data_IF_050435876538
#
_entry.id   IF_050435876538
#
_cell.length_a   1.000
_cell.length_b   1.000
_cell.length_c   1.000
_cell.angle_alpha   90.00
_cell.angle_beta   90.00
_cell.angle_gamma   90.00
#
_symmetry.space_group_name_H-M   'P 1'
#
loop_
_entity.id
_entity.type
_entity.pdbx_description
1 polymer ?
#
# COMPACT_ATOMS: atom_id res chain seq x y z
N UNK A 1 11.32 5.30 -7.74
CA UNK A 1 9.85 5.37 -7.74
C UNK A 1 9.38 6.46 -7.17
N UNK A 2 10.45 7.74 -7.30
CA UNK A 2 9.73 9.06 -7.21
C UNK A 2 9.00 9.87 -7.50
N UNK A 3 8.92 9.53 -8.65
CA UNK A 3 8.41 9.61 -10.28
C UNK A 3 6.41 9.55 -9.75
N UNK A 4 6.50 8.99 -8.63
CA UNK A 4 5.19 8.84 -8.02
C UNK A 4 4.35 9.67 -6.71
N UNK A 5 5.53 10.03 -6.66
CA UNK A 5 5.44 10.86 -5.18
C UNK A 5 4.21 11.93 -5.42
N UNK A 6 3.76 12.55 -6.95
CA UNK A 6 2.78 13.79 -7.19
C UNK A 6 1.55 12.72 -7.26
N UNK A 7 1.30 11.90 -6.88
CA UNK A 7 -0.03 10.71 -6.95
C UNK A 7 -0.29 10.47 -5.39
N UNK A 8 0.74 10.67 -4.28
CA UNK A 8 0.35 10.41 -3.34
C UNK A 8 -1.01 11.12 -2.70
N UNK A 9 -0.41 13.05 -2.80
CA UNK A 9 -1.56 13.75 -2.65
C UNK A 9 -2.99 13.85 -3.76
N UNK A 10 -3.35 12.74 -4.82
CA UNK A 10 -4.17 12.97 -5.26
C UNK A 10 -5.35 12.10 -5.88
N UNK A 11 -4.23 10.71 -5.35
CA UNK A 11 -5.25 9.17 -5.45
C UNK A 11 -5.90 9.79 -4.19
N UNK A 12 -7.06 8.30 -5.09
CA UNK A 12 -8.58 8.15 -4.49
C UNK A 12 -9.02 7.09 -4.73
N UNK A 13 -9.80 6.72 -3.44
CA UNK A 13 -10.66 4.69 -3.98
C UNK A 13 -11.51 4.94 -4.48
N UNK A 14 -11.63 4.16 -6.01
CA UNK A 14 -12.74 4.28 -6.67
C UNK A 14 -13.12 3.17 -6.51
N UNK A 15 -15.10 2.92 -6.59
CA UNK A 15 -15.61 1.95 -6.22
C UNK A 15 -16.47 2.60 -7.46
N UNK A 16 -17.08 3.34 -8.47
CA UNK A 16 -17.81 3.05 -9.66
C UNK A 16 -16.76 3.28 -11.27
N UNK A 17 -17.51 2.15 -11.94
CA UNK A 17 -16.27 1.75 -12.98
C UNK A 17 -17.31 2.21 -14.08
N UNK A 18 -16.83 2.96 -15.05
CA UNK A 18 -17.87 2.76 -16.64
C UNK A 18 -17.57 1.84 -17.50
N UNK A 19 -16.59 1.61 -17.34
CA UNK A 19 -15.63 -0.37 -18.17
C UNK A 19 -14.51 -0.53 -17.67
N UNK A 20 -13.99 -1.33 -18.72
CA UNK A 20 -12.52 -1.79 -18.13
C UNK A 20 -11.59 -0.85 -18.90
N UNK A 21 -9.90 -0.94 -18.18
CA UNK A 21 -8.99 -0.47 -19.50
C UNK A 21 -9.00 -0.73 -20.44
N UNK A 22 -8.46 0.25 -21.49
CA UNK A 22 -7.71 0.09 -23.23
C UNK A 22 -6.70 -1.09 -22.97
N UNK A 23 -6.59 -1.80 -23.98
CA UNK A 23 -5.78 -2.52 -23.99
C UNK A 23 -4.21 -1.94 -23.73
N UNK A 24 -4.31 -1.24 -24.58
CA UNK A 24 -2.24 -0.70 -24.10
C UNK A 24 -2.58 0.18 -22.72
N UNK A 25 -3.32 0.55 -22.03
CA UNK A 25 -3.28 0.86 -20.65
C UNK A 25 -3.54 -0.53 -19.75
N UNK A 26 -3.70 -1.80 -20.32
CA UNK A 26 -3.19 -3.25 -19.73
C UNK A 26 -1.87 -3.98 -19.88
N UNK A 27 -1.45 -3.23 -21.26
CA UNK A 27 0.16 -3.78 -21.69
C UNK A 27 0.70 -3.40 -20.95
N UNK A 28 0.53 -2.01 -20.09
CA UNK A 28 1.36 -1.23 -19.53
C UNK A 28 1.62 -2.00 -18.31
N UNK A 29 0.11 -2.05 -17.83
CA UNK A 29 -0.27 -2.30 -16.20
C UNK A 29 0.57 -3.61 -16.14
N UNK A 30 0.83 -4.89 -17.52
CA UNK A 30 1.06 -5.96 -16.73
C UNK A 30 3.34 -5.79 -17.14
N UNK A 31 3.58 -5.04 -17.98
CA UNK A 31 4.82 -4.33 -18.46
C UNK A 31 5.69 -3.97 -16.63
N UNK A 32 4.57 -3.18 -16.11
CA UNK A 32 4.67 -2.44 -14.82
C UNK A 32 4.45 -3.34 -13.64
N UNK A 33 4.10 -4.37 -13.80
CA UNK A 33 3.92 -5.57 -12.35
C UNK A 33 5.03 -6.35 -12.52
N UNK A 34 5.92 -6.75 -13.57
CA UNK A 34 7.20 -7.17 -13.76
C UNK A 34 8.21 -6.35 -12.67
N UNK A 35 8.28 -5.18 -12.97
CA UNK A 35 9.16 -4.27 -12.78
C UNK A 35 8.86 -3.54 -11.29
N UNK A 36 8.52 -4.13 -10.48
CA UNK A 36 7.81 -4.03 -9.34
C UNK A 36 9.11 -4.02 -8.22
N UNK A 37 9.57 -3.03 -7.53
CA UNK A 37 10.77 -3.13 -6.80
C UNK A 37 10.32 -3.69 -5.25
N UNK A 38 10.68 -4.63 -4.71
CA UNK A 38 10.40 -5.35 -3.44
C UNK A 38 10.83 -4.48 -2.05
N UNK A 39 10.28 -4.55 -0.97
CA UNK A 39 10.48 -4.04 -0.07
C UNK A 39 12.09 -4.70 0.39
N UNK A 40 11.81 -6.33 0.30
CA UNK A 40 12.80 -7.09 0.53
C UNK A 40 12.71 -7.59 -0.33
N UNK A 41 14.06 -8.08 -1.18
CA UNK A 41 14.28 -8.96 -1.91
C UNK A 41 14.07 -10.57 -2.31
N UNK A 42 14.51 -11.26 -0.81
CA UNK A 42 13.98 -12.61 -0.20
C UNK A 42 13.08 -12.99 0.54
N UNK A 43 12.08 -12.33 -0.13
CA UNK A 43 10.33 -12.25 0.04
C UNK A 43 9.22 -13.08 -1.23
N UNK A 44 9.12 -13.61 -1.06
CA UNK A 44 8.84 -14.52 -2.63
C UNK A 44 7.06 -13.32 -2.37
N UNK A 45 6.60 -13.10 -3.97
CA UNK A 45 5.71 -12.53 -4.01
C UNK A 45 5.44 -12.80 -5.53
N UNK A 46 3.95 -12.78 -5.71
CA UNK A 46 2.98 -13.35 -7.38
C UNK A 46 2.44 -12.10 -7.24
N UNK A 47 2.00 -11.63 -8.85
CA UNK A 47 0.69 -10.18 -8.64
C UNK A 47 0.31 -11.23 -10.74
N UNK A 48 -0.96 -11.19 -10.16
CA UNK A 48 -1.60 -12.06 -11.39
C UNK A 48 -2.65 -10.74 -11.86
N UNK A 49 -2.64 -9.63 -12.92
CA UNK A 49 -3.89 -9.49 -13.71
C UNK A 49 -5.10 -10.79 -13.75
N UNK A 50 -6.16 -10.15 -13.74
CA UNK A 50 -7.26 -10.79 -13.17
C UNK A 50 -8.65 -9.90 -14.20
N UNK A 51 -9.39 -11.06 -14.42
CA UNK A 51 -10.45 -10.29 -15.10
C UNK A 51 -11.73 -10.66 -13.73
N UNK A 52 -13.09 -9.93 -14.05
CA UNK A 52 -14.29 -9.58 -13.34
C UNK A 52 -14.38 -11.19 -12.86
N UNK A 53 -14.60 -12.08 -13.77
CA UNK A 53 -15.38 -13.39 -13.93
C UNK A 53 -14.53 -14.42 -12.49
N UNK A 54 -12.81 -13.56 -12.43
CA UNK A 54 -11.80 -14.39 -11.60
C UNK A 54 -12.23 -14.24 -10.42
N UNK A 55 -13.32 -13.19 -10.14
CA UNK A 55 -13.02 -12.62 -8.21
C UNK A 55 -14.78 -12.95 -8.44
N UNK A 56 -14.92 -13.44 -7.02
CA UNK A 56 -16.00 -13.44 -6.52
C UNK A 56 -16.34 -12.20 -5.12
N UNK A 57 -16.82 -11.31 -5.64
CA UNK A 57 -16.91 -10.01 -4.92
C UNK A 57 -17.70 -9.43 -3.47
N UNK A 58 -18.96 -10.52 -3.18
CA UNK A 58 -19.56 -10.50 -2.40
C UNK A 58 -20.00 -9.49 -1.96
N UNK A 59 -20.16 -8.96 -0.73
CA UNK A 59 -20.54 -7.55 -0.46
C UNK A 59 -19.51 -6.05 -0.93
N UNK A 60 -18.37 -6.19 -1.62
CA UNK A 60 -17.83 -5.19 -2.80
C UNK A 60 -18.14 -5.07 -4.15
N UNK A 61 -18.03 -3.82 -4.42
CA UNK A 61 -18.24 -3.53 -5.46
C UNK A 61 -17.49 -4.47 -6.62
N UNK A 62 -18.56 -4.98 -7.79
CA UNK A 62 -17.07 -5.28 -8.92
C UNK A 62 -16.88 -4.50 -9.65
N UNK A 63 -15.49 -4.72 -9.93
CA UNK A 63 -14.44 -4.11 -10.72
C UNK A 63 -14.12 -4.61 -12.41
N UNK A 64 -13.92 -4.06 -13.49
CA UNK A 64 -13.56 -4.76 -14.55
C UNK A 64 -12.38 -5.66 -14.63
N UNK A 65 -11.15 -5.55 -13.77
CA UNK A 65 -10.36 -5.55 -13.65
C UNK A 65 -9.73 -5.94 -12.60
N UNK A 66 -8.61 -6.79 -11.86
CA UNK A 66 -7.89 -6.93 -10.78
C UNK A 66 -6.53 -7.23 -10.95
N UNK A 67 -5.74 -6.45 -9.98
CA UNK A 67 -4.37 -7.57 -9.57
C UNK A 67 -4.61 -8.00 -8.21
N UNK A 68 -4.42 -9.57 -8.50
CA UNK A 68 -4.13 -9.96 -6.80
C UNK A 68 -2.69 -10.48 -6.84
N UNK A 69 -2.69 -9.88 -5.66
CA UNK A 69 -1.35 -10.94 -5.37
C UNK A 69 -1.43 -11.38 -3.62
N UNK A 70 0.05 -11.98 -4.12
CA UNK A 70 0.15 -13.71 -3.37
C UNK A 70 1.52 -13.85 -2.52
N UNK A 71 1.90 -13.92 -1.33
CA UNK A 71 2.79 -14.17 -0.99
C UNK A 71 2.49 -14.51 0.61
N UNK A 72 3.77 -15.31 1.27
CA UNK A 72 3.43 -16.31 2.80
C UNK A 72 3.53 -15.27 3.81
N UNK A 73 2.63 -15.76 5.07
CA UNK A 73 3.28 -14.91 6.13
C UNK A 73 3.13 -13.47 6.66
N UNK A 74 3.85 -12.73 7.55
CA UNK A 74 3.45 -11.34 8.00
C UNK A 74 4.04 -10.31 6.87
N UNK A 75 5.17 -10.70 6.93
CA UNK A 75 6.72 -9.95 6.27
C UNK A 75 6.27 -10.10 4.68
N UNK A 76 5.69 -11.66 3.82
CA UNK A 76 5.20 -11.14 2.48
C UNK A 76 4.20 -10.27 2.67
N UNK A 77 3.45 -10.19 3.52
CA UNK A 77 2.24 -9.48 3.11
C UNK A 77 2.58 -7.64 3.92
N UNK A 78 3.28 -7.48 4.22
CA UNK A 78 4.41 -5.98 4.07
C UNK A 78 4.95 -5.76 2.98
N UNK A 79 5.66 -6.87 1.93
CA UNK A 79 5.95 -6.62 0.77
C UNK A 79 5.34 -6.30 -0.41
N UNK A 80 4.26 -7.31 -0.20
CA UNK A 80 3.15 -7.27 -0.95
C UNK A 80 2.68 -5.48 -0.76
N UNK A 81 2.28 -5.56 0.34
CA UNK A 81 1.40 -3.77 0.86
C UNK A 81 2.60 -2.93 0.02
N UNK A 82 3.67 -3.43 -0.21
CA UNK A 82 5.16 -1.93 -0.39
C UNK A 82 4.53 -2.34 -2.36
N UNK A 83 4.73 -3.09 -3.04
CA UNK A 83 4.59 -3.71 -4.13
C UNK A 83 3.81 -3.04 -5.03
N UNK A 84 2.59 -3.21 -4.45
CA UNK A 84 1.11 -3.46 -5.05
C UNK A 84 0.88 -2.01 -4.66
N UNK A 85 1.43 -1.44 -3.57
CA UNK A 85 0.85 0.68 -3.62
C UNK A 85 1.95 1.06 -4.83
N UNK A 86 2.47 0.82 -5.34
CA UNK A 86 3.27 1.49 -6.39
C UNK A 86 2.50 1.48 -7.59
N UNK A 87 1.87 0.14 -7.66
CA UNK A 87 0.65 0.13 -9.32
C UNK A 87 -0.52 1.12 -8.60
N UNK A 88 -1.05 0.82 -7.32
CA UNK A 88 -2.24 2.19 -6.94
C UNK A 88 -1.65 3.18 -7.41
N UNK A 89 -0.83 3.96 -7.11
CA UNK A 89 -0.37 5.03 -7.85
C UNK A 89 0.20 5.31 -9.04
N UNK A 90 0.61 4.20 -9.73
CA UNK A 90 0.30 4.55 -11.01
C UNK A 90 -0.57 4.00 -12.19
N UNK A 91 -1.68 3.22 -11.26
CA UNK A 91 -3.20 3.52 -12.02
C UNK A 91 -3.53 4.46 -11.53
N UNK A 92 -3.38 5.63 -10.49
CA UNK A 92 -4.29 6.73 -10.54
C UNK A 92 -2.73 7.80 -11.95
N UNK A 93 -1.90 7.39 -12.36
CA UNK A 93 -0.95 7.76 -12.48
C UNK A 93 -2.12 7.99 -14.55
N UNK A 94 -2.22 6.93 -15.11
CA UNK A 94 -2.69 7.20 -15.52
C UNK A 94 -3.82 7.34 -16.07
N UNK A 95 -4.60 7.87 -15.32
CA UNK A 95 -6.31 8.72 -15.05
C UNK A 95 -6.92 7.29 -14.95
N UNK A 96 -7.16 5.93 -14.51
CA UNK A 96 -7.67 4.95 -14.10
C UNK A 96 -7.97 5.26 -12.63
N UNK A 97 -9.36 4.47 -12.28
CA UNK A 97 -9.71 4.27 -10.62
C UNK A 97 -8.96 2.69 -10.07
N UNK A 98 -8.92 3.10 -8.97
CA UNK A 98 -8.41 1.93 -8.40
C UNK A 98 -9.16 1.73 -6.44
N UNK A 99 -9.10 0.59 -6.62
CA UNK A 99 -9.74 0.57 -4.78
C UNK A 99 -8.47 -0.86 -4.32
N UNK A 100 -8.00 -0.95 -3.35
CA UNK A 100 -7.99 -2.09 -2.55
C UNK A 100 -9.21 -2.88 -2.15
N UNK A 101 -9.13 -3.66 -2.31
CA UNK A 101 -9.97 -4.61 -1.72
C UNK A 101 -10.01 -5.90 -0.78
N UNK A 102 -9.99 -6.06 0.40
CA UNK A 102 -10.00 -7.07 0.78
C UNK A 102 -11.03 -8.57 1.66
N UNK A 103 -12.18 -7.95 0.92
CA UNK A 103 -13.35 -9.21 1.26
C UNK A 103 -13.41 -10.09 0.42
N UNK A 104 -13.29 -9.66 -1.56
CA UNK A 104 -13.34 -11.14 -2.10
C UNK A 104 -12.75 -11.99 -2.15
N UNK A 105 -13.53 -12.79 -2.99
CA UNK A 105 -12.21 -14.19 -3.06
C UNK A 105 -12.03 -14.59 -4.42
N UNK A 106 -10.19 -15.10 -4.53
CA UNK A 106 -10.43 -16.07 -5.85
C UNK A 106 -11.24 -16.90 -6.19
N UNK A 107 -11.84 -17.09 -7.16
CA UNK A 107 -12.46 -18.00 -8.15
C UNK A 107 -11.26 -19.22 -8.02
N UNK A 108 -11.87 -20.73 -7.99
CA UNK A 108 -11.04 -21.91 -7.69
C UNK A 108 -10.23 -22.53 -8.99
N UNK A 109 -10.37 -21.40 -9.90
CA UNK A 109 -9.29 -21.99 -11.11
C UNK A 109 -8.11 -21.02 -11.27
N UNK A 110 -8.03 -19.85 -9.97
CA UNK A 110 -6.93 -18.99 -9.95
C UNK A 110 -6.68 -19.85 -8.79
N UNK A 111 -4.89 -20.81 -9.04
CA UNK A 111 -4.30 -21.29 -8.20
C UNK A 111 -3.11 -20.50 -8.19
N UNK A 112 -2.37 -20.18 -6.63
CA UNK A 112 -0.89 -20.53 -6.30
C UNK A 112 -0.19 -20.90 -5.77
N UNK A 113 0.91 -20.90 -5.46
CA UNK A 113 1.69 -21.69 -4.46
C UNK A 113 2.16 -20.83 -3.70
N UNK A 114 1.70 -19.52 -3.64
CA UNK A 114 1.46 -18.97 -2.27
C UNK A 114 0.68 -18.23 -1.78
N UNK A 115 -0.05 -17.64 -0.41
CA UNK A 115 -0.90 -17.53 -0.07
C UNK A 115 -1.92 -16.23 -0.97
N UNK A 116 -3.15 -16.11 -1.44
CA UNK A 116 -3.91 -15.37 -1.49
C UNK A 116 -3.68 -13.97 -0.50
N UNK A 117 -3.01 -13.04 -0.73
CA UNK A 117 -3.39 -11.81 0.44
C UNK A 117 -4.82 -10.95 0.04
N UNK A 118 -4.62 -9.88 -1.12
CA UNK A 118 -5.34 -8.60 -1.62
C UNK A 118 -5.27 -8.81 -2.88
N UNK A 119 -6.51 -8.13 -3.16
CA UNK A 119 -6.99 -7.75 -4.53
C UNK A 119 -6.85 -5.93 -4.85
N UNK A 120 -5.88 -5.66 -5.62
CA UNK A 120 -6.27 -3.94 -5.95
C UNK A 120 -7.29 -4.01 -7.40
N UNK A 121 -9.02 -3.73 -7.12
CA UNK A 121 -9.95 -3.54 -8.31
C UNK A 121 -9.29 -2.05 -9.29
N UNK A 122 -9.77 -2.17 -10.15
CA UNK A 122 -9.80 -1.40 -10.78
C UNK A 122 -9.78 -1.27 -12.19
N UNK A 123 -10.15 -0.22 -13.30
CA UNK A 123 -11.02 0.41 -14.28
C UNK A 123 -11.29 1.28 -14.69
N UNK A 124 -11.94 1.93 -15.95
CA UNK A 124 -12.15 3.22 -16.04
C UNK A 124 -13.12 3.60 -15.49
N UNK A 125 -12.55 4.84 -14.59
CA UNK A 125 -13.59 5.70 -13.77
C UNK A 125 -14.90 6.08 -14.08
N UNK A 126 -15.91 5.92 -13.59
CA UNK A 126 -17.21 6.36 -13.61
C UNK A 126 -17.23 7.69 -12.51
N UNK A 127 -16.25 8.09 -11.93
CA UNK A 127 -16.37 8.94 -10.83
C UNK A 127 -14.57 9.72 -11.13
N UNK A 128 -14.67 11.01 -10.68
CA UNK A 128 -13.18 12.00 -10.38
C UNK A 128 -12.15 10.74 -9.86
N UNK A 129 -10.93 10.16 -10.46
CA UNK A 129 -10.14 9.42 -9.84
C UNK A 129 -8.99 10.09 -8.96
N UNK A 130 -8.88 11.90 -9.44
CA UNK A 130 -8.18 12.04 -8.11
C UNK A 130 -9.11 12.79 -6.99
N UNK A 131 -8.54 13.65 -5.99
CA UNK A 131 -9.26 14.19 -5.14
C UNK A 131 -8.60 15.20 -4.17
N UNK A 132 -8.93 16.14 -4.33
CA UNK A 132 -8.00 17.81 -3.44
C UNK A 132 -7.80 17.01 -1.84
N UNK A 133 -6.72 17.87 -1.49
CA UNK A 133 -5.77 17.58 -0.22
C UNK A 133 -7.07 17.49 1.21
N UNK A 134 -8.03 18.89 0.80
CA UNK A 134 -8.84 18.99 1.65
C UNK A 134 -9.74 17.83 1.63
N UNK A 135 -9.76 17.07 1.06
CA UNK A 135 -10.44 15.53 0.96
C UNK A 135 -9.93 14.75 1.82
N UNK A 136 -8.80 14.56 2.02
CA UNK A 136 -8.24 13.54 3.15
C UNK A 136 -8.73 13.43 5.04
N UNK A 137 -9.69 12.59 4.91
CA UNK A 137 -9.49 12.45 5.95
C UNK A 137 -8.58 11.90 6.73
N UNK A 138 -7.64 11.86 7.50
CA UNK A 138 -6.54 11.61 8.02
C UNK A 138 -6.55 11.79 9.89
N UNK A 139 -5.40 11.00 10.47
CA UNK A 139 -5.14 11.78 11.70
C UNK A 139 -4.20 12.45 11.29
N UNK A 140 -3.77 13.26 12.65
CA UNK A 140 -3.02 14.85 12.34
C UNK A 140 -1.70 13.75 12.36
N UNK A 141 -0.32 14.67 11.76
CA UNK A 141 0.85 14.26 11.81
C UNK A 141 1.46 13.66 13.24
N UNK A 142 1.09 14.74 14.00
CA UNK A 142 1.79 14.26 15.39
C UNK A 142 0.79 12.68 16.23
N UNK A 143 -0.22 11.97 15.77
CA UNK A 143 -0.61 10.77 15.81
C UNK A 143 0.37 9.54 15.12
N UNK A 144 0.73 10.16 14.31
CA UNK A 144 1.55 8.62 13.66
C UNK A 144 3.32 9.15 13.42
N UNK A 145 3.78 10.15 14.59
CA UNK A 145 5.21 10.13 14.87
C UNK A 145 5.57 11.01 15.61
N UNK A 146 6.51 11.47 16.30
CA UNK A 146 7.35 11.83 17.28
C UNK A 146 8.12 12.96 16.49
N UNK A 147 8.73 12.87 15.15
CA UNK A 147 9.86 13.10 14.68
C UNK A 147 10.36 14.82 14.45
N UNK A 148 11.06 15.25 14.43
CA UNK A 148 11.41 16.64 14.24
C UNK A 148 12.06 16.95 12.68
N UNK A 149 11.39 17.69 12.30
CA UNK A 149 12.12 18.56 10.59
C UNK A 149 11.61 17.52 9.66
N UNK A 150 11.06 15.96 10.04
CA UNK A 150 10.46 15.34 8.84
C UNK A 150 9.13 15.55 8.14
N UNK A 151 8.92 16.77 8.67
CA UNK A 151 7.17 16.58 8.08
C UNK A 151 6.89 16.66 6.94
N UNK A 152 7.37 16.90 5.61
CA UNK A 152 6.78 16.66 4.92
C UNK A 152 7.72 15.35 3.92
N UNK A 153 8.48 14.55 4.28
CA UNK A 153 8.50 13.57 4.30
C UNK A 153 7.27 13.02 4.92
N UNK A 154 6.79 12.76 5.89
CA UNK A 154 5.60 11.69 6.83
C UNK A 154 4.48 12.68 6.45
N UNK A 155 4.17 13.62 5.70
CA UNK A 155 2.77 14.16 5.21
C UNK A 155 2.86 12.86 3.96
N UNK A 156 3.57 12.83 3.76
CA UNK A 156 3.40 11.81 2.43
C UNK A 156 2.98 10.26 2.61
N UNK A 157 3.39 9.80 4.01
CA UNK A 157 3.30 8.88 4.22
C UNK A 157 1.59 8.96 5.14
N UNK A 158 1.28 9.80 5.85
CA UNK A 158 -0.11 10.08 6.49
C UNK A 158 -1.01 10.40 5.62
N UNK A 159 -1.21 10.44 4.13
CA UNK A 159 -1.67 10.64 3.17
C UNK A 159 -2.36 8.87 2.33
N UNK A 160 -1.44 7.71 2.90
CA UNK A 160 -1.28 6.89 2.29
C UNK A 160 -2.57 6.02 2.63
N UNK A 161 -3.12 5.09 1.67
CA UNK A 161 -4.61 4.69 1.74
C UNK A 161 -4.32 3.51 3.59
N UNK A 162 -5.48 2.69 3.62
CA UNK A 162 -5.70 1.78 4.74
C UNK A 162 -7.26 1.54 5.06
N UNK A 163 -6.70 0.19 5.37
CA UNK A 163 -7.91 -1.20 5.36
C UNK A 163 -8.88 0.23 6.73
N UNK A 164 -10.18 0.21 6.39
CA UNK A 164 -11.48 1.48 6.83
C UNK A 164 -10.68 2.07 7.50
N UNK A 165 -9.87 3.16 6.90
CA UNK A 165 -9.09 4.16 7.07
C UNK A 165 -8.18 3.96 8.91
N UNK A 166 -7.87 3.08 8.63
CA UNK A 166 -7.52 2.78 10.69
C UNK A 166 -6.18 3.43 10.73
N UNK A 167 -5.11 3.72 9.71
CA UNK A 167 -3.66 4.03 9.86
C UNK A 167 -3.09 3.74 11.21
N UNK A 168 -2.58 2.37 10.79
CA UNK A 168 -2.09 1.60 11.82
C UNK A 168 -0.20 2.06 11.73
N UNK A 169 0.06 2.69 11.45
CA UNK A 169 1.61 3.06 11.52
C UNK A 169 1.67 4.27 12.50
N UNK A 170 3.14 4.24 12.93
CA UNK A 170 3.60 5.19 14.16
C UNK A 170 5.28 5.12 13.63
N UNK A 171 5.90 6.56 13.04
CA UNK A 171 6.83 6.43 13.09
C UNK A 171 8.01 7.05 14.02
N UNK A 172 9.45 6.77 14.48
CA UNK A 172 9.73 7.74 15.17
C UNK A 172 11.63 7.09 14.97
N UNK A 173 12.50 8.44 15.36
CA UNK A 173 13.71 8.17 14.65
C UNK A 173 14.69 9.01 15.19
N UNK A 174 15.91 9.40 14.55
CA UNK A 174 16.93 10.54 14.53
C UNK A 174 18.02 9.58 14.22
N UNK A 175 19.24 10.57 13.56
CA UNK A 175 20.35 10.14 12.87
C UNK A 175 20.45 8.64 11.40
N UNK A 176 19.56 9.46 10.72
CA UNK A 176 19.37 8.89 9.33
C UNK A 176 19.18 7.42 9.83
N UNK A 177 17.58 7.24 10.79
CA UNK A 177 16.82 6.20 11.00
C UNK A 177 15.72 6.66 11.16
N UNK A 178 14.85 5.85 10.72
CA UNK A 178 13.39 5.75 10.55
C UNK A 178 12.67 4.29 10.76
N UNK A 179 12.37 4.40 12.64
CA UNK A 179 11.99 3.28 12.91
C UNK A 179 10.50 2.70 12.51
N UNK A 180 9.51 1.72 11.90
CA UNK A 180 8.27 1.76 11.67
C UNK A 180 7.61 0.90 12.99
N UNK A 181 6.58 1.11 13.21
CA UNK A 181 5.82 0.52 14.06
C UNK A 181 4.55 0.31 13.70
N UNK A 182 3.66 -1.13 13.83
CA UNK A 182 2.37 -0.90 13.52
C UNK A 182 1.55 -1.09 15.02
N UNK A 183 0.44 -0.20 15.07
CA UNK A 183 -0.15 -0.04 16.50
C UNK A 183 -0.97 -1.39 16.76
N UNK A 184 -0.85 -1.80 17.77
CA UNK A 184 -1.28 -3.35 18.59
C UNK A 184 -3.01 -2.76 18.82
N UNK A 185 -4.01 -3.30 18.02
CA UNK A 185 -5.08 -2.75 18.13
C UNK A 185 -5.52 -3.58 19.57
N UNK A 186 -6.96 -3.21 19.99
CA UNK A 186 -7.62 -3.77 20.80
C UNK A 186 -8.24 -5.28 20.14
N UNK A 187 -8.69 -6.61 21.05
CA UNK A 187 -9.23 -7.22 20.70
C UNK A 187 -9.99 -7.62 19.26
N UNK A 188 -10.88 -6.82 19.83
CA UNK A 188 -12.28 -6.80 18.28
C UNK A 188 -11.88 -5.53 17.28
N UNK A 189 -11.29 -4.60 17.49
CA UNK A 189 -10.48 -3.79 16.52
C UNK A 189 -9.94 -5.18 15.40
N UNK A 190 -9.02 -5.87 16.41
CA UNK A 190 -7.99 -6.58 15.73
C UNK A 190 -8.51 -7.86 14.32
N UNK A 191 -9.41 -8.45 15.57
CA UNK A 191 -10.47 -9.33 14.99
C UNK A 191 -10.98 -8.49 13.49
N UNK A 192 -11.39 -7.11 13.30
CA UNK A 192 -11.89 -6.68 11.93
C UNK A 192 -11.03 -6.27 10.80
N UNK A 193 -10.18 -5.87 11.45
CA UNK A 193 -8.53 -5.05 10.03
C UNK A 193 -7.48 -5.83 10.87
N UNK A 194 -6.94 -6.75 11.93
CA UNK A 194 -5.67 -6.83 11.85
C UNK A 194 -4.70 -8.00 10.50
N UNK A 195 -5.32 -8.73 10.33
CA UNK A 195 -5.05 -9.37 8.85
C UNK A 195 -4.90 -7.91 8.02
N UNK A 196 -4.97 -7.25 7.79
CA UNK A 196 -4.90 -6.11 6.44
C UNK A 196 -3.78 -5.06 6.98
N UNK A 197 -3.50 -5.43 8.82
CA UNK A 197 -2.59 -4.19 9.12
C UNK A 197 -1.03 -4.19 8.82
N UNK A 198 -0.31 -5.80 8.27
CA UNK A 198 0.70 -5.56 7.61
C UNK A 198 0.65 -4.96 6.45
N UNK A 199 -0.13 -5.10 5.57
CA UNK A 199 -0.77 -4.79 3.86
C UNK A 199 -0.35 -3.31 4.29
N UNK A 200 -1.47 -2.97 5.75
CA UNK A 200 -1.30 -0.89 5.51
C UNK A 200 0.09 -0.65 5.87
N UNK A 201 0.99 -1.66 6.44
CA UNK A 201 2.41 -1.17 6.71
C UNK A 201 3.12 -1.20 5.74
N UNK A 202 3.01 -2.04 4.84
CA UNK A 202 3.72 -1.83 3.39
C UNK A 202 3.70 -0.65 2.58
N UNK A 203 1.94 -0.69 2.40
CA UNK A 203 1.65 0.89 1.99
C UNK A 203 2.08 2.02 2.53
N UNK A 204 2.55 1.82 3.33
CA UNK A 204 2.77 3.03 4.58
C UNK A 204 4.35 3.21 4.14
N UNK A 205 4.96 2.08 4.14
CA UNK A 205 6.52 1.86 3.67
C UNK A 205 6.79 2.30 2.35
N UNK A 206 6.01 2.12 1.08
CA UNK A 206 6.23 2.74 -0.17
C UNK A 206 5.73 4.14 -0.05
N UNK A 207 4.81 4.92 0.56
CA UNK A 207 4.94 6.17 0.78
C UNK A 207 5.88 6.80 1.19
N UNK A 208 6.57 5.95 2.43
CA UNK A 208 8.15 6.55 3.31
C UNK A 208 8.91 6.83 2.06
N UNK A 209 9.05 5.76 1.42
CA UNK A 209 10.37 5.01 0.55
C UNK A 209 10.42 6.39 -1.12
N UNK A 210 9.02 6.21 -1.61
CA UNK A 210 8.38 7.58 -2.43
C UNK A 210 9.16 8.81 -2.36
N UNK A 211 8.72 9.11 -0.82
CA UNK A 211 9.00 10.88 -0.22
C UNK A 211 10.70 10.96 0.22
N UNK A 212 11.14 10.05 0.70
CA UNK A 212 12.45 10.00 0.81
C UNK A 212 13.24 10.29 -0.43
N UNK A 213 13.23 9.50 -1.23
CA UNK A 213 13.74 9.65 -2.95
C UNK A 213 13.43 10.71 -3.34
N UNK A 214 11.93 11.25 -3.15
CA UNK A 214 11.82 12.79 -3.80
C UNK A 214 12.67 13.76 -3.22
N UNK A 215 12.49 13.83 -1.75
CA UNK A 215 13.29 14.69 -1.24
C UNK A 215 14.73 14.53 -1.26
N UNK A 216 15.39 13.68 -2.10
CA UNK A 216 16.60 13.64 -2.67
C UNK A 216 17.71 12.34 -1.72
N UNK A 217 17.05 12.10 -1.03
CA UNK A 217 17.57 10.54 -0.40
C UNK A 217 18.01 9.71 -0.38
N UNK A 218 19.09 8.58 -0.10
CA UNK A 218 18.71 7.55 -0.41
C UNK A 218 18.62 6.89 0.79
N UNK A 219 17.65 5.52 0.43
CA UNK A 219 17.33 4.63 1.75
C UNK A 219 17.56 3.13 1.47
N UNK A 220 17.68 2.84 2.42
CA UNK A 220 17.52 1.01 2.94
C UNK A 220 16.59 0.69 3.79
N UNK A 221 15.41 -0.50 3.46
CA UNK A 221 14.74 -0.86 4.61
C UNK A 221 15.33 -2.04 5.02
N UNK A 222 15.51 -2.36 6.47
CA UNK A 222 15.73 -3.29 7.32
C UNK A 222 15.30 -3.84 8.99
N UNK A 223 15.13 -5.05 8.89
CA UNK A 223 14.96 -5.93 9.99
C UNK A 223 16.22 -5.42 10.77
N UNK A 224 16.43 -4.89 12.12
CA UNK A 224 16.95 -4.76 13.00
C UNK A 224 16.48 -5.02 14.79
N UNK A 225 18.13 -5.72 14.99
CA UNK A 225 17.88 -6.24 16.29
C UNK A 225 18.13 -5.13 17.66
N UNK A 226 17.43 -5.36 18.43
CA UNK A 226 17.70 -4.00 19.74
C UNK A 226 17.34 -2.96 19.73
N UNK A 227 15.97 -2.60 18.53
CA UNK A 227 15.30 -1.45 18.46
C UNK A 227 14.72 -1.13 19.72
N UNK A 228 14.08 -0.15 20.31
CA UNK A 228 13.60 0.45 21.48
C UNK A 228 12.15 -0.44 21.10
N UNK A 229 11.12 -0.92 22.20
CA UNK A 229 10.14 -1.45 22.05
C UNK A 229 9.22 -0.49 22.85
N UNK A 230 8.16 0.01 22.31
CA UNK A 230 6.84 1.18 22.36
C UNK A 230 5.64 0.45 22.74
N UNK A 231 5.66 0.83 23.55
CA UNK A 231 3.75 -0.18 24.15
C UNK A 231 3.01 0.24 23.34
N UNK A 232 1.71 -0.96 23.18
CA UNK A 232 1.24 -0.63 22.22
C UNK A 232 1.30 -0.99 21.08
N UNK A 233 2.45 -1.03 20.87
CA UNK A 233 3.08 -1.21 18.57
C UNK A 233 4.03 -2.37 18.72
N UNK A 234 3.75 -2.67 17.67
CA UNK A 234 4.65 -4.20 17.23
C UNK A 234 5.87 -3.17 15.72
N UNK A 235 7.06 -3.68 16.36
CA UNK A 235 7.75 -3.53 15.20
C UNK A 235 7.84 -3.66 14.00
N UNK A 236 7.98 -3.09 12.80
CA UNK A 236 7.79 -3.62 10.89
C UNK A 236 8.99 -3.63 10.55
N UNK A 237 10.05 -2.71 11.39
CA UNK A 237 11.49 -2.19 10.38
C UNK A 237 12.14 -1.10 10.58
N UNK A 238 13.22 -0.77 9.74
CA UNK A 238 13.46 0.88 9.81
C UNK A 238 14.02 0.93 8.69
N UNK A 239 13.81 2.20 7.65
CA UNK A 239 14.30 2.38 6.71
C UNK A 239 16.02 3.52 7.42
N UNK A 240 16.96 3.31 7.01
CA UNK A 240 18.11 3.91 6.71
C UNK A 240 17.99 4.71 5.67
N UNK A 241 18.36 6.03 5.77
CA UNK A 241 18.71 7.57 5.04
C UNK A 241 19.57 7.87 4.72
N UNK A 242 20.17 8.99 4.02
CA UNK A 242 21.08 9.67 3.77
C UNK A 242 21.56 10.31 2.42
N UNK A 243 22.23 10.90 2.33
CA UNK A 243 22.73 11.70 1.20
C UNK A 243 22.88 10.46 0.03
#
# INVERSE_FOLDING_TARGET
>A
MKELYPFIFRRKSTRKYRGPASEDELREIEDRLEKLEPLLEDVDTEFRLLERDDVRTRMQQPAPHYIAAFSDGYVGKVNVGFMLQQMDLRISGMGLGSCWQGIPRLRAHVKSELDFVILLAFGAAAEPVHREHSEFRRKPLSKITDMEGMDDVLEAVRLAPSAVNNQPWYFTGGDGKIHAYCQVQSPLKRRLVGRWNPIDMGIALAHLRISLEYHGYRSEFRILDGVDELKNYSYTGTFIYGD
#
